data_IF_182832287014
#
_entry.id   IF_182832287014
#
_cell.length_a   1.000
_cell.length_b   1.000
_cell.length_c   1.000
_cell.angle_alpha   90.00
_cell.angle_beta   90.00
_cell.angle_gamma   90.00
#
_symmetry.space_group_name_H-M   'P 1'
#
loop_
_entity.id
_entity.type
_entity.pdbx_description
1 polymer ?
#
# COMPACT_ATOMS: atom_id res chain seq x y z
N UNK A 1 -21.28 -1.89 -32.00
CA UNK A 1 -20.95 -2.55 -30.96
C UNK A 1 -20.41 -2.21 -30.07
N UNK A 2 -19.88 -1.77 -29.11
CA UNK A 2 -19.01 -1.72 -27.90
C UNK A 2 -18.61 -2.86 -27.66
N UNK A 3 -17.35 -3.04 -26.90
CA UNK A 3 -16.38 -3.99 -26.28
C UNK A 3 -17.46 -4.46 -24.88
N UNK A 4 -17.37 -5.18 -23.83
CA UNK A 4 -17.65 -5.07 -22.66
C UNK A 4 -17.04 -4.32 -21.36
N UNK A 5 -15.87 -4.45 -21.56
CA UNK A 5 -15.30 -3.39 -21.04
C UNK A 5 -15.33 -1.42 -21.27
N UNK A 6 -15.94 -1.02 -22.60
CA UNK A 6 -16.57 -0.27 -23.26
C UNK A 6 -17.67 0.00 -22.20
N UNK A 7 -18.83 -1.17 -22.56
CA UNK A 7 -19.97 -1.21 -21.79
C UNK A 7 -19.70 -1.00 -20.13
N UNK A 8 -18.81 -1.38 -19.72
CA UNK A 8 -18.83 -1.29 -17.92
C UNK A 8 -17.58 0.17 -17.90
N UNK A 9 -17.21 0.77 -18.72
CA UNK A 9 -16.39 2.26 -18.71
C UNK A 9 -17.76 3.35 -19.26
N UNK A 10 -18.40 3.17 -19.77
CA UNK A 10 -19.69 4.06 -19.98
C UNK A 10 -20.82 3.69 -18.66
N UNK A 11 -20.98 2.82 -18.24
CA UNK A 11 -21.60 2.75 -16.31
C UNK A 11 -21.41 3.90 -15.50
N UNK A 12 -22.86 4.51 -15.10
CA UNK A 12 -22.58 5.50 -14.10
C UNK A 12 -22.35 4.54 -12.72
N UNK A 13 -21.76 5.37 -11.45
CA UNK A 13 -21.46 4.66 -10.30
C UNK A 13 -22.80 4.19 -9.59
N UNK A 14 -22.99 2.84 -9.36
CA UNK A 14 -23.50 2.08 -8.52
C UNK A 14 -23.58 1.19 -7.49
N UNK A 15 -24.17 1.06 -6.86
CA UNK A 15 -24.24 0.07 -5.66
C UNK A 15 -23.16 -1.08 -5.88
N UNK A 16 -23.35 -1.70 -7.43
CA UNK A 16 -22.10 -2.77 -7.53
C UNK A 16 -20.67 -2.08 -7.28
N UNK A 17 -20.20 -0.74 -7.94
CA UNK A 17 -18.89 -0.17 -7.98
C UNK A 17 -18.96 -0.53 -6.44
N UNK A 18 -19.61 0.42 -5.33
CA UNK A 18 -19.27 0.68 -3.93
C UNK A 18 -19.04 -0.82 -3.32
N UNK A 19 -19.77 -1.99 -3.76
CA UNK A 19 -19.92 -3.47 -2.74
C UNK A 19 -18.43 -3.78 -3.56
N UNK A 20 -17.70 -3.48 -4.95
CA UNK A 20 -16.56 -4.04 -4.95
C UNK A 20 -15.49 -3.14 -4.83
N UNK A 21 -15.17 -1.49 -4.45
CA UNK A 21 -14.39 -0.62 -3.46
C UNK A 21 -14.28 -1.41 -1.93
N UNK A 22 -16.02 -1.57 -1.28
CA UNK A 22 -15.66 -1.97 0.21
C UNK A 22 -15.11 -3.53 -0.25
N UNK A 23 -15.52 -4.36 -0.90
CA UNK A 23 -14.74 -5.32 -0.69
C UNK A 23 -13.32 -5.21 -0.63
N UNK A 24 -12.92 -5.03 -2.13
CA UNK A 24 -11.55 -4.85 -2.11
C UNK A 24 -11.22 -3.85 -0.82
N UNK A 25 -11.64 -2.77 -0.56
CA UNK A 25 -11.01 -1.57 0.65
C UNK A 25 -10.82 -2.73 1.93
N UNK A 26 -11.82 -3.19 2.16
CA UNK A 26 -11.33 -4.18 3.35
C UNK A 26 -10.50 -5.36 3.31
N UNK A 27 -9.94 -5.73 2.39
CA UNK A 27 -9.12 -6.73 2.12
C UNK A 27 -7.96 -5.97 2.14
N UNK A 28 -7.85 -4.45 1.08
CA UNK A 28 -6.55 -3.79 1.63
C UNK A 28 -6.22 -3.17 3.10
N UNK A 29 -6.96 -3.23 4.09
CA UNK A 29 -7.20 -2.26 4.67
C UNK A 29 -7.15 -3.66 5.58
N UNK A 30 -7.34 -5.09 5.87
CA UNK A 30 -6.63 -6.06 6.57
C UNK A 30 -5.08 -6.39 6.10
N UNK A 31 -4.87 -5.86 4.72
CA UNK A 31 -3.36 -6.06 4.19
C UNK A 31 -2.29 -4.77 4.71
N UNK A 32 -2.84 -3.72 5.26
CA UNK A 32 -2.18 -2.59 5.87
C UNK A 32 -2.33 -2.58 7.72
N UNK A 33 -3.57 -3.44 8.07
CA UNK A 33 -3.11 -3.79 9.53
C UNK A 33 -2.11 -4.66 9.56
N UNK A 34 -2.02 -6.05 8.96
CA UNK A 34 -1.00 -7.04 9.20
C UNK A 34 0.56 -6.51 8.95
N UNK A 35 0.39 -5.66 8.03
CA UNK A 35 2.17 -4.94 7.43
C UNK A 35 2.69 -3.93 9.17
N UNK A 36 1.57 -3.19 9.46
CA UNK A 36 1.51 -2.17 10.46
C UNK A 36 1.69 -3.13 12.11
N UNK A 37 0.75 -4.38 12.30
CA UNK A 37 0.73 -4.53 13.46
C UNK A 37 2.24 -5.41 13.85
N UNK A 38 3.31 -5.70 12.50
CA UNK A 38 4.66 -6.19 13.17
C UNK A 38 5.16 -4.87 13.68
N UNK A 39 4.97 -3.81 14.06
CA UNK A 39 5.96 -2.66 14.30
C UNK A 39 5.59 -2.78 15.89
N UNK A 40 4.08 -3.08 16.44
CA UNK A 40 4.08 -3.18 17.71
C UNK A 40 4.24 -4.66 18.33
N UNK A 41 3.91 -5.84 17.47
CA UNK A 41 4.45 -6.96 18.53
C UNK A 41 5.53 -7.41 18.20
N UNK A 42 6.39 -6.79 17.26
CA UNK A 42 8.11 -7.00 16.91
C UNK A 42 8.71 -6.70 17.73
N UNK A 43 8.11 -5.23 18.81
CA UNK A 43 9.06 -4.57 19.89
C UNK A 43 8.23 -5.60 21.11
N UNK A 44 7.33 -6.35 21.15
CA UNK A 44 7.10 -6.67 22.17
C UNK A 44 7.78 -8.05 22.26
N UNK A 45 7.97 -9.28 21.41
CA UNK A 45 8.54 -9.60 21.19
C UNK A 45 9.82 -9.58 21.44
N UNK A 46 10.61 -8.61 20.85
CA UNK A 46 11.98 -8.10 21.17
C UNK A 46 12.18 -8.07 22.42
N UNK A 47 11.55 -7.52 23.36
CA UNK A 47 11.65 -7.14 24.70
C UNK A 47 11.32 -8.75 25.60
N UNK A 48 10.64 -9.84 24.96
CA UNK A 48 9.91 -10.78 25.55
C UNK A 48 10.88 -11.41 25.69
N UNK A 49 11.52 -11.87 24.27
CA UNK A 49 12.64 -12.89 23.90
C UNK A 49 14.37 -12.22 23.87
N UNK A 50 14.32 -10.96 24.35
CA UNK A 50 15.64 -10.58 24.47
C UNK A 50 16.49 -10.14 23.13
N UNK A 51 15.81 -10.41 22.32
CA UNK A 51 16.39 -9.75 20.45
C UNK A 51 17.00 -8.79 20.51
N UNK A 52 18.46 -9.14 20.40
CA UNK A 52 19.25 -7.96 19.49
C UNK A 52 18.75 -6.90 18.64
N UNK A 53 19.18 -5.99 18.33
CA UNK A 53 18.77 -4.64 17.48
C UNK A 53 18.41 -5.59 16.41
N UNK A 54 19.68 -6.49 15.84
CA UNK A 54 19.65 -6.88 14.92
C UNK A 54 18.21 -8.06 14.17
N UNK A 55 18.39 -8.36 14.96
CA UNK A 55 17.45 -9.82 14.92
C UNK A 55 15.55 -9.30 14.76
N UNK A 56 15.62 -8.38 16.09
CA UNK A 56 14.49 -7.27 15.63
C UNK A 56 14.33 -6.23 13.92
N UNK A 57 15.21 -6.31 13.40
CA UNK A 57 15.22 -5.61 12.65
C UNK A 57 15.16 -6.73 11.56
N UNK A 58 15.84 -7.72 11.09
CA UNK A 58 15.26 -8.49 10.92
C UNK A 58 13.54 -9.61 10.45
N UNK A 59 13.13 -9.26 11.81
CA UNK A 59 11.61 -9.21 12.34
C UNK A 59 10.88 -8.64 11.56
N UNK A 60 11.14 -7.60 11.75
CA UNK A 60 10.72 -5.85 10.93
C UNK A 60 10.73 -5.85 8.68
N UNK A 61 12.10 -6.53 8.67
CA UNK A 61 11.86 -6.32 7.54
C UNK A 61 11.76 -7.37 6.30
N UNK A 62 11.69 -9.14 7.23
CA UNK A 62 11.71 -10.43 6.21
C UNK A 62 10.54 -10.38 5.53
N UNK A 63 9.45 -9.67 5.95
CA UNK A 63 7.96 -9.43 5.37
C UNK A 63 8.47 -8.49 4.25
N UNK A 64 8.72 -7.93 4.09
CA UNK A 64 8.69 -6.75 2.38
C UNK A 64 10.13 -7.66 1.72
N UNK A 65 10.83 -8.44 2.15
CA UNK A 65 11.37 -9.33 1.12
C UNK A 65 10.17 -10.55 0.13
N UNK A 66 9.37 -10.75 1.20
CA UNK A 66 8.65 -12.12 0.67
C UNK A 66 7.52 -10.61 -0.50
N UNK A 67 6.99 -9.36 0.26
CA UNK A 67 6.16 -8.77 -0.49
C UNK A 67 6.79 -8.56 -2.53
N UNK A 68 8.29 -8.28 -2.17
CA UNK A 68 8.77 -7.81 -3.59
C UNK A 68 8.51 -9.31 -4.47
N UNK A 69 8.85 -10.18 -3.50
CA UNK A 69 8.44 -11.87 -4.35
C UNK A 69 7.01 -11.85 -4.89
N UNK A 70 6.40 -11.31 -3.82
CA UNK A 70 4.38 -11.82 -4.06
C UNK A 70 3.93 -11.03 -4.84
N UNK A 71 4.81 -9.28 -5.20
CA UNK A 71 4.37 -8.43 -5.74
C UNK A 71 4.55 -9.28 -7.02
N UNK A 72 5.81 -9.70 -7.37
CA UNK A 72 6.02 -10.18 -8.97
C UNK A 72 5.20 -11.53 -9.43
N UNK A 73 5.13 -12.16 -8.35
CA UNK A 73 3.95 -14.07 -8.82
C UNK A 73 3.22 -13.54 -8.69
N UNK A 74 2.46 -12.67 -8.06
CA UNK A 74 1.00 -12.43 -7.69
C UNK A 74 0.04 -11.80 -9.03
N UNK A 75 0.88 -11.02 -10.20
CA UNK A 75 0.53 -10.64 -10.78
C UNK A 75 0.12 -11.73 -11.91
N UNK A 76 1.20 -12.41 -12.02
CA UNK A 76 1.30 -13.57 -13.37
C UNK A 76 0.30 -14.71 -12.48
N UNK A 77 0.05 -14.65 -11.83
CA UNK A 77 -1.07 -16.19 -11.13
C UNK A 77 -1.95 -14.81 -11.11
N UNK A 78 -2.18 -13.99 -11.07
CA UNK A 78 -3.97 -12.87 -11.24
C UNK A 78 -4.10 -13.42 -12.78
N UNK A 79 -3.29 -13.27 -13.48
CA UNK A 79 -3.01 -13.02 -15.22
C UNK A 79 -3.74 -14.46 -15.70
N UNK A 80 -3.55 -15.57 -15.02
CA UNK A 80 -3.26 -17.25 -15.26
C UNK A 80 -4.79 -17.70 -14.26
N UNK A 81 -4.61 -17.56 -13.45
CA UNK A 81 -5.86 -17.97 -12.21
C UNK A 81 -7.32 -16.95 -12.17
N UNK A 82 -7.30 -15.67 -12.42
CA UNK A 82 -8.38 -14.90 -12.46
C UNK A 82 -7.82 -13.75 -11.20
N UNK A 83 -8.26 -12.16 -11.18
CA UNK A 83 -7.96 -11.25 -10.19
C UNK A 83 -8.76 -11.81 -8.79
N UNK A 84 -9.99 -12.43 -8.93
CA UNK A 84 -11.01 -12.56 -7.25
C UNK A 84 -10.26 -13.76 -7.06
N UNK A 85 -9.64 -14.97 -7.59
CA UNK A 85 -9.14 -15.58 -7.12
C UNK A 85 -7.93 -15.69 -6.50
N UNK A 86 -6.76 -15.17 -7.26
CA UNK A 86 -5.75 -14.46 -6.71
C UNK A 86 -5.62 -13.83 -5.14
N UNK A 87 -6.54 -12.89 -5.39
CA UNK A 87 -7.05 -11.85 -4.02
C UNK A 87 -7.63 -12.52 -2.84
N UNK A 88 -8.49 -13.76 -3.53
CA UNK A 88 -8.97 -14.65 -2.20
C UNK A 88 -7.75 -15.61 -1.86
N UNK A 89 -7.08 -16.42 -2.41
CA UNK A 89 -5.42 -17.05 -2.21
C UNK A 89 -4.80 -16.12 -1.30
N UNK A 90 -4.41 -15.15 -1.95
CA UNK A 90 -3.31 -14.45 -1.44
C UNK A 90 -3.80 -13.84 0.25
N UNK A 91 -5.11 -13.76 0.32
CA UNK A 91 -5.62 -13.42 1.83
C UNK A 91 -5.54 -14.37 3.14
N UNK A 92 -5.92 -15.87 1.99
CA UNK A 92 -5.71 -16.85 3.21
C UNK A 92 -4.72 -16.96 3.54
N UNK A 93 -3.39 -16.82 2.73
CA UNK A 93 -2.07 -17.50 2.65
C UNK A 93 -1.47 -16.70 3.65
N UNK A 94 -1.89 -15.37 3.36
CA UNK A 94 -0.94 -14.90 4.87
C UNK A 94 -1.98 -14.42 5.93
N UNK A 95 -3.05 -14.62 5.87
CA UNK A 95 -3.88 -14.70 7.42
C UNK A 95 -3.89 -16.19 7.91
N UNK A 96 -3.30 -17.22 7.13
CA UNK A 96 -3.29 -18.52 7.97
C UNK A 96 -1.71 -17.79 8.72
N UNK A 97 -0.89 -18.12 7.47
CA UNK A 97 0.26 -17.69 8.03
C UNK A 97 0.81 -16.34 9.27
N UNK A 98 0.22 -15.47 9.61
CA UNK A 98 0.04 -14.64 10.51
C UNK A 98 -0.97 -15.32 11.73
N UNK A 99 -2.09 -16.11 11.62
CA UNK A 99 -2.72 -16.77 12.86
C UNK A 99 -1.17 -18.08 13.11
N UNK A 100 -0.99 -18.24 12.46
CA UNK A 100 0.34 -19.73 12.64
C UNK A 100 1.34 -18.92 13.56
N UNK A 101 1.63 -17.36 13.08
CA UNK A 101 2.78 -16.87 14.10
C UNK A 101 2.13 -16.67 15.59
N UNK A 102 0.93 -17.19 15.94
CA UNK A 102 0.46 -17.24 17.39
C UNK A 102 0.86 -17.91 18.13
N UNK A 103 1.58 -19.23 17.45
CA UNK A 103 1.89 -20.88 17.94
C UNK A 103 3.03 -21.04 17.93
N UNK A 104 4.20 -19.81 18.04
CA UNK A 104 5.42 -20.10 17.35
C UNK A 104 6.32 -19.54 18.87
N UNK A 105 7.81 -20.33 19.05
CA UNK A 105 8.11 -19.98 20.33
C UNK A 105 9.36 -19.81 20.48
N UNK A 106 10.32 -19.47 18.89
CA UNK A 106 11.47 -18.85 18.30
C UNK A 106 11.43 -18.15 17.16
N UNK A 107 12.24 -17.49 16.86
CA UNK A 107 12.66 -16.46 15.93
C UNK A 107 12.28 -17.26 14.23
N UNK A 108 13.20 -18.26 14.32
CA UNK A 108 13.79 -18.75 13.16
C UNK A 108 12.21 -19.01 12.32
N UNK A 109 11.42 -20.01 13.02
CA UNK A 109 10.00 -20.28 12.90
C UNK A 109 9.34 -18.95 12.42
N UNK A 110 9.17 -17.74 13.34
CA UNK A 110 8.63 -16.58 12.79
C UNK A 110 9.09 -15.92 11.61
N UNK A 111 10.47 -15.95 11.39
CA UNK A 111 10.82 -15.24 10.20
C UNK A 111 10.27 -15.89 9.16
N UNK A 112 10.49 -17.40 9.30
CA UNK A 112 9.82 -18.40 7.90
C UNK A 112 8.54 -17.79 7.67
N UNK A 113 7.71 -17.80 8.60
CA UNK A 113 6.18 -17.48 8.82
C UNK A 113 6.23 -16.05 8.17
N UNK A 114 6.35 -14.74 8.74
CA UNK A 114 7.02 -13.40 8.33
C UNK A 114 6.99 -13.33 7.11
N UNK A 115 8.57 -14.22 6.37
CA UNK A 115 8.35 -14.27 4.86
C UNK A 115 7.58 -14.62 3.93
N UNK A 116 6.53 -15.83 4.26
CA UNK A 116 5.30 -16.15 3.82
C UNK A 116 4.34 -15.40 3.84
N UNK A 117 3.72 -14.50 5.10
CA UNK A 117 2.76 -13.51 4.87
C UNK A 117 3.38 -12.33 4.41
N UNK A 118 4.48 -12.01 3.78
CA UNK A 118 5.18 -10.61 2.64
C UNK A 118 4.27 -11.63 1.46
N UNK A 119 4.90 -12.56 0.68
CA UNK A 119 4.50 -13.06 -0.69
C UNK A 119 2.92 -13.05 -0.05
N UNK A 120 2.10 -13.17 0.37
CA UNK A 120 0.34 -12.79 0.22
C UNK A 120 0.68 -11.69 0.30
N UNK A 121 0.92 -11.07 0.83
CA UNK A 121 0.50 -9.24 0.95
C UNK A 121 1.39 -8.78 -0.12
N UNK A 122 2.43 -9.03 -0.58
CA UNK A 122 3.09 -8.38 -1.97
C UNK A 122 1.65 -8.76 -3.07
N UNK A 123 1.37 -9.94 -3.03
CA UNK A 123 0.51 -10.07 -4.31
C UNK A 123 -0.58 -8.99 -4.45
N UNK A 124 -1.51 -9.04 -3.39
CA UNK A 124 -2.71 -8.47 -3.03
C UNK A 124 -2.46 -7.02 -3.61
N UNK A 125 -1.59 -6.26 -3.35
CA UNK A 125 -1.91 -4.66 -4.17
C UNK A 125 -2.34 -4.52 -5.71
N UNK A 126 -1.78 -4.94 -6.72
CA UNK A 126 -1.51 -5.28 -7.70
C UNK A 126 -2.63 -6.06 -8.14
N UNK A 127 -3.58 -6.98 -7.61
CA UNK A 127 -4.32 -7.91 -7.78
C UNK A 127 -5.95 -7.21 -7.39
N UNK A 128 -5.86 -6.22 -6.35
CA UNK A 128 -6.96 -5.71 -5.83
C UNK A 128 -7.39 -4.24 -6.89
N UNK A 129 -6.43 -3.52 -6.65
CA UNK A 129 -6.40 -2.14 -8.13
C UNK A 129 -6.69 -2.77 -9.11
N UNK A 130 -6.28 -3.58 -10.08
CA UNK A 130 -6.27 -4.49 -11.13
C UNK A 130 -7.75 -4.79 -11.07
N UNK A 131 -8.54 -5.25 -10.41
CA UNK A 131 -9.91 -5.71 -10.02
C UNK A 131 -10.79 -4.58 -10.10
N UNK A 132 -10.48 -3.80 -9.03
CA UNK A 132 -11.15 -2.36 -8.69
C UNK A 132 -11.26 -1.32 -10.02
N UNK A 133 -9.90 -1.65 -10.93
CA UNK A 133 -9.87 -0.64 -12.06
C UNK A 133 -10.60 -1.42 -13.29
N UNK A 134 -11.07 -2.75 -13.33
CA UNK A 134 -11.49 -2.93 -14.53
C UNK A 134 -12.96 -2.95 -14.19
N UNK A 135 -13.35 -3.02 -13.54
CA UNK A 135 -14.71 -2.99 -13.38
C UNK A 135 -15.28 -1.46 -12.73
N UNK A 136 -14.42 -0.53 -12.62
CA UNK A 136 -14.88 0.67 -12.78
C UNK A 136 -15.32 1.63 -13.64
N UNK A 137 -16.38 2.58 -13.85
CA UNK A 137 -16.19 3.48 -14.60
C UNK A 137 -15.31 3.86 -15.13
N UNK A 138 -15.05 4.55 -16.51
CA UNK A 138 -13.74 5.25 -16.97
C UNK A 138 -13.60 6.39 -16.23
N UNK A 139 -14.54 7.24 -16.36
CA UNK A 139 -14.60 8.65 -16.24
C UNK A 139 -13.80 8.95 -14.26
N UNK A 140 -14.26 7.52 -13.82
CA UNK A 140 -13.93 7.69 -12.17
C UNK A 140 -13.14 7.15 -12.02
N UNK A 141 -12.26 5.86 -12.89
CA UNK A 141 -11.31 4.92 -12.35
C UNK A 141 -10.37 5.52 -11.49
N UNK A 142 -9.79 6.11 -11.54
CA UNK A 142 -8.72 7.04 -10.86
C UNK A 142 -9.22 7.12 -9.23
N UNK A 143 -9.92 7.83 -9.37
CA UNK A 143 -10.71 8.22 -8.39
C UNK A 143 -11.43 6.88 -7.16
N UNK A 144 -11.30 5.97 -8.19
CA UNK A 144 -11.96 4.40 -7.23
C UNK A 144 -10.63 3.80 -6.70
N UNK A 145 -9.28 3.73 -7.71
CA UNK A 145 -8.42 3.24 -7.35
C UNK A 145 -7.66 4.22 -6.09
N UNK A 146 -8.04 5.42 -6.06
CA UNK A 146 -7.16 6.14 -4.85
C UNK A 146 -8.23 6.34 -3.25
N UNK A 147 -9.21 6.02 -3.59
CA UNK A 147 -9.90 5.60 -2.56
C UNK A 147 -10.11 4.05 -1.72
N UNK A 148 -9.88 3.39 -2.75
CA UNK A 148 -9.47 2.01 -2.90
C UNK A 148 -7.92 2.41 -1.64
N UNK A 149 -6.86 3.03 -1.97
CA UNK A 149 -5.98 3.36 -1.32
C UNK A 149 -5.87 3.98 0.10
N UNK A 150 -6.97 4.58 0.25
CA UNK A 150 -6.73 5.36 1.71
C UNK A 150 -7.47 3.98 2.53
N UNK A 151 -8.02 2.80 2.17
CA UNK A 151 -8.51 1.81 3.13
C UNK A 151 -6.93 1.34 4.35
N UNK A 152 -5.90 1.98 3.27
CA UNK A 152 -4.23 1.41 4.41
C UNK A 152 -4.32 2.63 5.29
N UNK A 153 -4.76 3.76 5.37
CA UNK A 153 -5.11 4.42 6.77
C UNK A 153 -5.95 3.35 7.56
N UNK A 154 -6.99 3.44 7.28
CA UNK A 154 -7.72 2.49 8.02
C UNK A 154 -7.10 1.21 9.01
N UNK A 155 -6.12 0.08 7.63
CA UNK A 155 -5.38 -0.86 8.61
C UNK A 155 -4.44 -0.23 9.50
N UNK A 156 -3.44 0.77 9.27
CA UNK A 156 -2.71 1.17 9.98
C UNK A 156 -3.36 1.69 11.46
N UNK A 157 -4.77 2.49 11.44
CA UNK A 157 -5.17 2.71 12.76
C UNK A 157 -5.77 1.44 13.23
N UNK A 158 -6.24 0.45 12.84
CA UNK A 158 -6.97 -0.91 13.27
C UNK A 158 -5.66 -1.89 13.67
N UNK A 159 -4.57 -1.51 13.34
CA UNK A 159 -2.88 -2.18 13.89
C UNK A 159 -2.77 -1.67 15.11
N UNK A 160 -2.76 0.16 15.00
CA UNK A 160 -2.57 0.61 16.04
C UNK A 160 -3.18 0.51 17.25
N UNK A 161 -4.57 0.06 17.16
CA UNK A 161 -5.62 -0.47 17.94
C UNK A 161 -5.60 -1.66 18.40
N UNK A 162 -4.99 -2.50 17.46
CA UNK A 162 -4.93 -3.79 18.60
C UNK A 162 -3.49 -3.97 18.96
N UNK A 163 -2.11 -2.92 18.98
CA UNK A 163 -1.30 -2.72 19.23
C UNK A 163 -1.34 -2.00 20.72
N UNK A 164 -2.12 -1.31 20.84
CA UNK A 164 -2.31 -0.59 22.17
C UNK A 164 -3.37 -1.38 22.98
N UNK A 165 -4.57 -1.68 22.25
CA UNK A 165 -5.34 -2.66 23.43
C UNK A 165 -5.04 -3.97 23.96
N UNK A 166 -4.40 -5.11 22.59
CA UNK A 166 -4.11 -6.31 22.83
C UNK A 166 -2.98 -6.84 23.25
N UNK A 167 -1.78 -5.77 22.33
CA UNK A 167 -0.42 -6.39 22.61
C UNK A 167 -0.21 -6.32 24.30
N UNK A 168 0.05 -5.86 24.92
CA UNK A 168 -0.51 -5.53 26.28
C UNK A 168 -0.79 -6.09 27.18
N UNK A 169 -1.86 -6.86 26.88
CA UNK A 169 -2.82 -8.01 27.47
C UNK A 169 -2.32 -8.89 28.56
N UNK A 170 -0.51 -8.70 28.79
CA UNK A 170 0.12 -9.69 29.15
C UNK A 170 1.14 -10.26 28.42
N UNK A 171 1.83 -11.39 29.02
CA UNK A 171 3.15 -11.97 27.94
C UNK A 171 2.67 -12.90 26.64
N UNK A 172 1.46 -13.20 26.54
CA UNK A 172 1.05 -13.70 25.61
C UNK A 172 0.34 -12.67 24.72
N UNK A 173 -0.12 -11.06 25.19
CA UNK A 173 -0.67 -10.27 24.78
C UNK A 173 -0.25 -10.27 22.55
N UNK A 174 0.82 -10.19 22.22
CA UNK A 174 1.36 -10.44 20.88
C UNK A 174 0.75 -11.40 20.05
N UNK A 175 0.78 -13.03 20.89
CA UNK A 175 -0.43 -14.15 20.37
C UNK A 175 -1.49 -13.81 19.66
N UNK A 176 -2.24 -13.16 21.01
CA UNK A 176 -3.54 -12.70 20.54
C UNK A 176 -3.53 -12.05 19.39
N UNK A 177 -2.57 -10.73 19.07
CA UNK A 177 -2.62 -9.82 18.25
C UNK A 177 -2.21 -10.10 17.29
N UNK A 178 -1.60 -11.69 16.60
CA UNK A 178 -1.23 -12.47 15.43
C UNK A 178 -2.46 -13.22 15.60
N UNK A 179 -3.14 -13.58 16.68
CA UNK A 179 -4.62 -14.68 15.99
C UNK A 179 -5.76 -13.73 15.75
N UNK A 180 -5.80 -12.32 15.67
CA UNK A 180 -6.68 -11.46 14.99
C UNK A 180 -6.40 -11.11 13.49
N UNK A 181 -5.06 -11.74 13.22
CA UNK A 181 -4.65 -11.93 11.71
C UNK A 181 -5.05 -13.09 11.42
N UNK A 182 -5.71 -14.13 11.53
CA UNK A 182 -6.83 -15.06 11.14
C UNK A 182 -7.48 -14.52 10.34
N UNK A 183 -8.19 -13.01 10.94
CA UNK A 183 -9.48 -12.29 10.05
C UNK A 183 -9.32 -12.56 8.43
N UNK A 184 -8.23 -11.99 7.81
CA UNK A 184 -7.83 -11.83 6.34
C UNK A 184 -8.51 -13.40 5.69
N UNK A 185 -7.76 -14.16 6.26
CA UNK A 185 -8.37 -16.25 6.28
C UNK A 185 -9.68 -15.86 5.59
N UNK A 186 -10.58 -15.62 6.94
CA UNK A 186 -12.07 -15.91 7.11
C UNK A 186 -12.17 -15.08 5.89
N UNK A 187 -11.68 -13.66 5.52
CA UNK A 187 -12.38 -12.51 5.01
C UNK A 187 -11.84 -13.33 3.19
N UNK A 188 -11.21 -13.92 3.12
CA UNK A 188 -11.12 -15.02 1.63
C UNK A 188 -12.21 -15.58 1.20
N UNK A 189 -12.86 -16.27 2.46
CA UNK A 189 -14.30 -16.73 1.78
C UNK A 189 -15.27 -15.29 1.46
N UNK A 190 -14.99 -14.04 1.70
CA UNK A 190 -16.45 -13.22 1.24
C UNK A 190 -15.68 -12.83 0.04
N UNK A 191 -14.69 -13.14 -0.23
CA UNK A 191 -13.90 -12.22 -1.29
C UNK A 191 -14.15 -13.24 -2.78
N UNK A 192 -13.86 -14.52 -2.24
CA UNK A 192 -14.40 -15.87 -3.20
C UNK A 192 -15.52 -15.61 -3.67
N UNK A 193 -16.64 -15.52 -2.93
CA UNK A 193 -17.82 -15.98 -3.08
C UNK A 193 -18.65 -14.34 -3.46
N UNK A 194 -18.53 -13.73 -2.64
CA UNK A 194 -19.25 -12.12 -3.01
C UNK A 194 -18.57 -11.26 -3.81
N UNK A 195 -17.57 -10.95 -4.49
CA UNK A 195 -16.72 -10.40 -5.43
C UNK A 195 -17.65 -11.62 -7.17
N UNK A 196 -17.20 -9.90 -7.94
CA UNK A 196 -17.19 -10.54 -9.49
C UNK A 196 -15.85 -10.53 -10.25
N UNK A 197 -15.75 -11.65 -11.17
CA UNK A 197 -14.65 -11.90 -11.44
C UNK A 197 -14.22 -10.76 -12.68
N UNK A 198 -12.87 -10.44 -12.65
CA UNK A 198 -13.01 -9.25 -14.23
C UNK A 198 -12.91 -9.96 -15.36
N UNK A 199 -14.68 -9.29 -15.79
CA UNK A 199 -14.88 -9.33 -17.41
C UNK A 199 -13.65 -9.61 -18.34
N UNK A 200 -13.20 -8.56 -18.35
CA UNK A 200 -11.42 -8.69 -19.32
C UNK A 200 -10.68 -10.08 -19.10
N UNK A 201 -11.04 -11.00 -18.48
CA UNK A 201 -9.97 -11.70 -17.68
C UNK A 201 -10.54 -13.15 -18.21
N UNK A 202 -12.42 -12.89 -18.30
CA UNK A 202 -13.46 -13.95 -18.27
C UNK A 202 -12.99 -13.94 -19.80
N UNK A 203 -13.45 -13.19 -20.59
CA UNK A 203 -13.62 -12.62 -21.87
C UNK A 203 -11.82 -13.62 -22.47
N UNK A 204 -10.91 -13.46 -21.84
CA UNK A 204 -9.67 -13.53 -22.55
C UNK A 204 -9.41 -15.25 -22.32
N UNK A 205 -10.37 -15.58 -21.34
CA UNK A 205 -10.01 -17.10 -21.01
C UNK A 205 -11.39 -18.38 -21.95
N UNK A 206 -11.75 -17.18 -22.89
CA UNK A 206 -13.02 -17.98 -23.52
C UNK A 206 -14.53 -17.72 -22.80
N UNK A 207 -14.11 -17.65 -21.60
CA UNK A 207 -15.91 -18.02 -20.24
C UNK A 207 -16.65 -16.42 -20.95
N UNK A 208 -16.69 -16.27 -22.20
CA UNK A 208 -17.41 -14.99 -22.81
C UNK A 208 -19.11 -15.16 -21.97
N UNK A 209 -19.72 -16.50 -21.97
CA UNK A 209 -21.19 -15.88 -20.83
C UNK A 209 -20.72 -15.30 -19.84
N UNK A 210 -19.80 -15.80 -18.78
CA UNK A 210 -19.82 -15.50 -17.53
C UNK A 210 -19.23 -13.87 -17.66
N UNK A 211 -18.39 -13.53 -18.61
CA UNK A 211 -18.07 -12.06 -18.29
C UNK A 211 -19.23 -11.21 -19.10
N UNK A 212 -20.42 -11.53 -19.71
CA UNK A 212 -21.54 -10.80 -20.42
C UNK A 212 -22.03 -11.29 -19.07
N UNK A 213 -22.43 -12.13 -17.99
CA UNK A 213 -23.52 -11.83 -17.25
C UNK A 213 -22.85 -10.99 -15.75
N UNK A 214 -21.37 -11.01 -15.69
CA UNK A 214 -20.81 -9.73 -14.67
C UNK A 214 -21.49 -8.45 -15.55
N UNK A 215 -20.80 -8.09 -16.74
CA UNK A 215 -21.31 -6.76 -17.12
C UNK A 215 -22.62 -6.60 -17.39
N UNK A 216 -23.88 -7.69 -17.12
CA UNK A 216 -25.28 -7.43 -17.07
C UNK A 216 -25.80 -6.99 -15.81
N UNK A 217 -24.85 -7.76 -14.72
CA UNK A 217 -25.08 -7.05 -13.40
C UNK A 217 -25.05 -5.83 -12.73
N UNK A 218 -24.06 -5.38 -13.74
CA UNK A 218 -23.66 -3.70 -13.34
C UNK A 218 -24.69 -3.30 -14.37
N UNK A 219 -24.79 -3.51 -15.29
CA UNK A 219 -25.94 -3.03 -16.16
C UNK A 219 -27.58 -2.77 -15.54
N UNK A 220 -27.91 -3.70 -15.27
CA UNK A 220 -28.85 -3.76 -13.69
C UNK A 220 -28.84 -2.98 -13.11
N UNK A 221 -27.61 -2.80 -12.12
CA UNK A 221 -27.85 -1.76 -11.42
C UNK A 221 -27.74 -0.47 -11.38
N UNK A 222 -27.38 -0.16 -12.91
CA UNK A 222 -27.13 1.06 -13.43
C UNK A 222 -28.72 1.50 -13.69
N UNK A 223 -29.61 0.39 -14.38
CA UNK A 223 -31.02 0.53 -14.68
C UNK A 223 -30.81 0.72 -16.30
N UNK A 224 -29.84 0.53 -16.94
CA UNK A 224 -29.44 0.74 -18.21
C UNK A 224 -29.67 -0.35 -19.17
N UNK A 225 -30.49 -0.45 -20.50
CA UNK A 225 -30.94 -1.83 -21.32
C UNK A 225 -29.45 -2.56 -21.19
N UNK A 226 -29.38 -3.65 -21.71
CA UNK A 226 -28.39 -4.53 -22.34
C UNK A 226 -28.04 -4.56 -23.43
N UNK A 227 -26.75 -4.55 -24.02
CA UNK A 227 -26.51 -3.96 -25.31
C UNK A 227 -25.39 -5.15 -25.88
N UNK A 228 -25.54 -5.65 -27.18
CA UNK A 228 -24.70 -6.39 -27.55
C UNK A 228 -23.07 -6.23 -27.38
N UNK A 229 -22.32 -6.89 -27.48
CA UNK A 229 -20.83 -7.16 -27.52
C UNK A 229 -20.18 -7.48 -28.72
N UNK A 230 -18.86 -6.69 -29.37
CA UNK A 230 -18.21 -6.87 -29.80
C UNK A 230 -16.78 -8.11 -29.18
N UNK A 231 -16.35 -8.94 -29.96
CA UNK A 231 -15.09 -9.38 -28.95
C UNK A 231 -13.87 -8.64 -28.94
N UNK A 232 -13.09 -8.67 -27.87
CA UNK A 232 -11.95 -7.99 -27.31
C UNK A 232 -10.82 -7.75 -28.87
N UNK A 233 -10.71 -6.77 -29.33
CA UNK A 233 -9.73 -6.60 -30.18
C UNK A 233 -8.16 -7.56 -29.82
N UNK A 234 -7.66 -8.05 -30.49
CA UNK A 234 -6.50 -8.84 -30.33
C UNK A 234 -5.40 -7.55 -29.82
N UNK A 235 -4.67 -7.71 -28.64
CA UNK A 235 -4.05 -6.37 -28.27
C UNK A 235 -2.55 -6.69 -28.62
N UNK A 236 -1.81 -5.76 -29.25
CA UNK A 236 -0.40 -5.93 -29.77
C UNK A 236 0.50 -6.19 -29.04
N UNK A 237 1.34 -7.47 -28.81
CA UNK A 237 2.32 -7.55 -28.34
C UNK A 237 3.50 -6.29 -27.68
N UNK A 238 3.35 -6.43 -26.14
CA UNK A 238 4.31 -5.25 -25.37
C UNK A 238 5.50 -5.04 -25.64
N UNK A 239 5.75 -3.63 -26.59
CA UNK A 239 7.20 -3.43 -26.86
C UNK A 239 8.03 -3.21 -25.74
N UNK A 240 8.82 -3.90 -25.20
CA UNK A 240 9.96 -4.56 -24.25
C UNK A 240 10.77 -2.51 -24.49
N UNK A 241 11.39 -2.33 -23.00
CA UNK A 241 12.03 -1.36 -23.31
C UNK A 241 11.59 0.34 -23.28
N UNK A 242 10.17 0.32 -23.41
CA UNK A 242 9.95 1.96 -23.83
C UNK A 242 9.70 2.53 -22.43
N UNK A 243 9.82 2.05 -21.32
CA UNK A 243 10.15 3.01 -20.00
C UNK A 243 11.57 3.54 -20.09
N UNK A 244 12.26 2.94 -20.99
CA UNK A 244 13.44 3.60 -20.98
C UNK A 244 14.08 4.26 -22.24
N UNK A 245 12.85 4.46 -22.96
CA UNK A 245 13.27 5.55 -24.44
C UNK A 245 13.61 6.82 -23.63
N UNK A 246 14.28 7.65 -24.70
CA UNK A 246 14.26 9.00 -24.81
C UNK A 246 13.24 10.13 -24.00
N UNK A 247 11.73 9.59 -24.56
CA UNK A 247 10.48 10.38 -24.13
C UNK A 247 10.53 10.10 -22.72
N UNK A 248 10.66 8.93 -22.55
CA UNK A 248 10.17 8.54 -20.68
C UNK A 248 10.83 8.41 -20.22
N UNK A 249 12.40 8.33 -19.62
CA UNK A 249 13.38 7.40 -18.84
C UNK A 249 13.68 8.73 -17.99
N UNK A 250 13.40 10.09 -18.06
CA UNK A 250 13.73 10.89 -17.11
C UNK A 250 12.50 10.94 -16.39
N UNK A 251 11.22 10.68 -16.63
CA UNK A 251 9.98 10.61 -15.91
C UNK A 251 10.41 9.60 -14.91
N UNK A 252 10.75 8.43 -16.04
CA UNK A 252 10.63 7.07 -15.16
C UNK A 252 11.84 6.98 -14.03
N UNK A 253 12.86 7.78 -14.40
CA UNK A 253 13.89 7.93 -12.92
C UNK A 253 13.15 8.63 -12.05
N UNK A 254 12.60 10.09 -12.77
CA UNK A 254 11.86 10.85 -11.48
C UNK A 254 10.98 9.96 -10.36
N UNK A 255 9.99 8.98 -10.85
CA UNK A 255 8.76 8.48 -10.40
C UNK A 255 10.02 7.35 -9.65
N UNK A 256 10.52 6.66 -10.29
CA UNK A 256 11.22 5.12 -9.50
C UNK A 256 12.29 6.21 -7.80
N UNK A 257 12.48 7.11 -8.06
CA UNK A 257 13.28 7.86 -6.62
C UNK A 257 12.57 8.58 -6.15
N UNK A 258 10.85 8.89 -6.55
CA UNK A 258 9.82 9.32 -5.30
C UNK A 258 9.44 7.77 -4.70
N UNK A 259 9.35 7.06 -5.33
CA UNK A 259 8.80 5.75 -4.96
C UNK A 259 10.16 5.53 -3.77
N UNK A 260 11.12 5.17 -4.09
CA UNK A 260 12.39 4.75 -3.33
C UNK A 260 12.51 5.84 -2.12
N UNK A 261 12.16 6.91 -1.99
CA UNK A 261 12.47 8.08 -1.02
C UNK A 261 11.34 8.01 -0.13
N UNK A 262 10.27 7.71 -0.25
CA UNK A 262 8.87 7.37 0.06
C UNK A 262 8.55 6.45 0.99
N UNK A 263 9.23 5.02 0.57
CA UNK A 263 9.14 4.17 0.79
C UNK A 263 10.29 3.55 1.79
N UNK A 264 11.53 4.52 1.18
CA UNK A 264 12.81 4.52 2.64
C UNK A 264 12.60 5.20 4.12
N UNK A 265 11.67 6.42 3.95
CA UNK A 265 11.69 7.12 5.08
C UNK A 265 10.26 6.55 5.58
N UNK A 266 9.16 6.59 4.88
CA UNK A 266 7.93 5.89 5.74
C UNK A 266 8.32 4.48 6.42
N UNK A 267 8.71 3.53 5.73
CA UNK A 267 8.91 2.42 6.59
C UNK A 267 9.89 2.42 7.56
N UNK A 268 11.12 2.82 7.41
CA UNK A 268 11.92 3.28 8.23
C UNK A 268 11.79 4.23 9.44
N UNK A 269 10.52 5.16 9.60
CA UNK A 269 10.30 5.67 10.31
C UNK A 269 9.14 5.00 10.76
N UNK A 270 8.07 4.42 10.26
CA UNK A 270 6.67 3.68 11.21
C UNK A 270 6.89 2.77 11.62
N UNK A 271 7.85 1.97 11.02
CA UNK A 271 7.40 0.61 11.07
C UNK A 271 8.59 0.27 12.95
N UNK A 272 9.31 1.14 12.93
CA UNK A 272 10.19 1.25 13.70
C UNK A 272 9.49 2.41 15.15
N UNK A 273 8.78 3.11 14.86
CA UNK A 273 8.22 4.09 15.63
C UNK A 273 7.98 3.45 17.36
N UNK A 274 7.00 2.59 17.65
CA UNK A 274 6.82 1.96 18.91
C UNK A 274 8.44 1.86 19.26
N UNK A 275 9.12 1.03 18.75
CA UNK A 275 10.56 1.11 19.32
C UNK A 275 11.46 1.82 19.66
N UNK A 276 11.45 3.08 18.87
CA UNK A 276 12.09 4.21 18.77
C UNK A 276 11.43 5.35 20.17
N UNK A 277 10.32 5.22 20.31
CA UNK A 277 9.68 5.46 21.72
C UNK A 277 10.11 4.76 23.05
N UNK A 278 9.97 3.93 22.77
CA UNK A 278 10.53 3.12 23.99
C UNK A 278 11.70 2.97 24.27
N UNK A 279 12.70 3.14 23.01
CA UNK A 279 14.02 3.29 23.46
C UNK A 279 14.41 5.16 23.77
N UNK A 280 13.26 5.84 23.75
CA UNK A 280 13.24 6.69 24.38
C UNK A 280 12.91 7.10 26.04
N UNK A 281 12.62 5.99 26.31
CA UNK A 281 12.37 5.48 28.26
C UNK A 281 10.70 5.66 27.94
N UNK A 282 10.35 5.39 26.98
CA UNK A 282 8.68 5.76 27.52
C UNK A 282 8.78 4.17 27.64
N UNK A 283 7.61 4.14 28.80
CA UNK A 283 7.09 2.25 28.75
C UNK A 283 6.21 1.58 27.62
N UNK A 284 5.91 0.64 27.29
CA UNK A 284 5.29 0.07 26.68
C UNK A 284 4.09 0.35 25.94
N UNK A 285 3.13 0.37 27.01
CA UNK A 285 1.90 1.23 26.20
C UNK A 285 1.98 2.51 26.06
N UNK A 286 2.92 3.73 26.80
CA UNK A 286 2.23 4.90 26.39
C UNK A 286 3.51 4.78 24.99
N UNK A 287 4.11 4.20 24.55
CA UNK A 287 5.00 4.28 23.31
C UNK A 287 3.72 3.26 22.48
N UNK A 288 2.88 2.31 22.53
CA UNK A 288 1.45 2.32 21.70
C UNK A 288 0.57 3.44 21.95
N UNK A 289 0.37 3.80 22.59
CA UNK A 289 -0.38 5.06 22.71
C UNK A 289 -0.38 6.21 22.23
N UNK A 290 1.19 6.88 22.02
CA UNK A 290 1.83 7.79 21.35
C UNK A 290 1.69 7.51 19.97
N UNK A 291 2.12 6.33 19.38
CA UNK A 291 2.00 5.55 18.17
C UNK A 291 0.94 5.59 17.43
N UNK A 292 -0.11 5.53 18.32
CA UNK A 292 -1.51 5.32 18.20
C UNK A 292 -2.16 6.58 17.46
N UNK A 293 -1.79 7.92 18.53
CA UNK A 293 -2.21 9.34 18.03
C UNK A 293 -1.70 9.39 17.05
N UNK A 294 -0.30 9.54 16.84
CA UNK A 294 0.58 9.90 15.57
C UNK A 294 -0.12 9.19 14.54
N UNK A 295 -0.62 7.68 14.43
CA UNK A 295 -1.26 7.12 13.42
C UNK A 295 -2.83 7.69 12.87
N UNK A 296 -3.22 8.20 13.39
CA UNK A 296 -4.39 8.96 13.41
C UNK A 296 -4.76 10.16 12.65
N UNK A 297 -3.22 10.91 12.55
CA UNK A 297 -3.32 12.17 11.77
C UNK A 297 -2.98 11.77 10.13
N UNK A 298 -3.08 10.66 10.14
CA UNK A 298 -3.24 10.05 8.71
C UNK A 298 -4.10 9.84 7.60
N UNK A 299 -5.36 9.90 8.70
CA UNK A 299 -7.04 10.63 7.90
C UNK A 299 -6.83 11.80 7.23
N UNK A 300 -6.41 12.61 8.11
CA UNK A 300 -6.85 13.81 7.74
C UNK A 300 -5.39 14.60 6.75
N UNK A 301 -4.55 13.85 6.66
CA UNK A 301 -3.41 13.97 5.42
C UNK A 301 -4.05 13.51 4.29
N UNK A 302 -4.74 12.39 3.88
CA UNK A 302 -5.67 11.75 2.35
C UNK A 302 -6.15 12.72 2.41
N UNK A 303 -7.05 13.13 3.38
CA UNK A 303 -8.54 14.16 3.44
C UNK A 303 -8.01 15.30 2.44
N UNK A 304 -6.95 16.04 2.81
CA UNK A 304 -6.00 16.94 2.23
C UNK A 304 -5.41 16.90 0.99
N UNK A 305 -4.58 15.77 1.11
CA UNK A 305 -4.21 15.49 -0.11
C UNK A 305 -4.80 15.54 -1.69
N UNK A 306 -5.74 14.85 -1.36
CA UNK A 306 -7.19 14.61 -2.42
C UNK A 306 -8.01 15.55 -3.04
N UNK A 307 -7.65 16.79 -2.29
CA UNK A 307 -8.50 18.28 -2.52
C UNK A 307 -7.60 18.80 -3.46
N UNK A 308 -6.11 18.51 -2.55
CA UNK A 308 -5.41 19.93 -3.16
C UNK A 308 -4.77 18.96 -4.29
N UNK A 309 -4.99 17.30 -4.85
CA UNK A 309 -4.41 16.80 -5.90
C UNK A 309 -5.21 17.87 -6.94
N UNK A 310 -6.19 18.10 -6.50
CA UNK A 310 -7.17 18.41 -7.78
C UNK A 310 -6.92 20.06 -7.83
N UNK A 311 -6.93 20.74 -6.65
CA UNK A 311 -6.80 22.35 -6.75
C UNK A 311 -5.26 22.88 -7.29
N UNK A 312 -3.97 22.39 -6.46
CA UNK A 312 -2.82 22.60 -7.02
C UNK A 312 -2.34 22.12 -8.33
N UNK A 313 -2.74 20.54 -7.87
CA UNK A 313 -2.13 19.99 -9.11
C UNK A 313 -1.35 19.08 -8.43
N UNK A 314 -0.98 17.81 -9.30
CA UNK A 314 -0.16 16.74 -8.47
C UNK A 314 0.97 16.71 -8.47
N UNK A 315 1.69 17.51 -9.15
CA UNK A 315 3.07 17.62 -8.61
C UNK A 315 3.38 18.67 -7.87
N UNK A 316 2.93 20.05 -7.43
CA UNK A 316 2.93 20.84 -6.56
C UNK A 316 2.35 20.08 -5.49
N UNK A 317 1.01 19.39 -4.80
CA UNK A 317 1.08 18.88 -3.80
C UNK A 317 1.92 17.60 -3.29
N UNK A 318 2.65 16.35 -4.44
CA UNK A 318 3.07 15.82 -3.89
C UNK A 318 4.63 16.09 -3.21
N UNK A 319 5.48 17.32 -4.09
CA UNK A 319 6.19 18.13 -3.41
C UNK A 319 5.98 18.88 -2.16
N UNK A 320 4.66 19.42 -2.29
CA UNK A 320 4.84 20.17 -0.68
C UNK A 320 4.60 18.98 0.07
N UNK A 321 4.16 17.92 0.26
CA UNK A 321 3.48 17.51 0.66
C UNK A 321 5.14 16.47 1.64
N UNK A 322 5.63 16.36 0.55
CA UNK A 322 7.28 15.00 1.13
C UNK A 322 7.95 16.14 1.66
N UNK A 323 8.15 17.76 1.21
CA UNK A 323 8.82 19.11 1.98
C UNK A 323 8.12 18.84 3.52
N UNK A 324 7.12 19.21 4.00
CA UNK A 324 6.55 19.24 4.97
C UNK A 324 6.54 17.75 5.65
N UNK A 325 6.75 16.20 5.07
CA UNK A 325 7.25 15.06 5.92
C UNK A 325 8.57 15.62 6.06
N UNK A 326 9.61 15.87 5.27
CA UNK A 326 11.16 16.17 5.69
C UNK A 326 11.19 17.07 6.76
N UNK A 327 10.50 18.21 7.29
CA UNK A 327 10.37 19.19 7.88
C UNK A 327 10.31 18.45 9.39
N UNK A 328 9.20 17.65 9.03
CA UNK A 328 8.32 16.63 10.33
C UNK A 328 9.13 15.77 10.83
N UNK A 329 10.30 15.09 10.04
CA UNK A 329 10.48 13.97 10.07
C UNK A 329 12.29 14.75 11.37
N UNK A 330 12.89 15.96 10.67
CA UNK A 330 13.78 16.37 11.61
C UNK A 330 13.40 16.85 12.25
N UNK A 331 12.18 17.36 12.82
CA UNK A 331 11.54 17.75 13.97
C UNK A 331 11.51 16.84 15.05
N UNK A 332 11.16 15.83 14.21
CA UNK A 332 10.75 14.37 15.45
C UNK A 332 12.13 14.10 16.15
N UNK A 333 13.21 14.11 14.70
CA UNK A 333 13.99 12.94 15.50
C UNK A 333 15.01 14.54 16.62
N UNK A 334 14.68 15.74 16.33
CA UNK A 334 15.24 16.77 17.45
C UNK A 334 14.25 16.60 18.70
N UNK A 335 13.07 16.22 18.65
CA UNK A 335 12.05 16.52 19.86
C UNK A 335 12.89 15.78 21.24
N UNK A 336 12.69 16.69 22.37
CA UNK A 336 13.05 16.62 23.56
C UNK A 336 12.16 16.76 24.28
N UNK A 337 10.89 16.62 24.15
CA UNK A 337 9.36 16.18 25.10
C UNK A 337 8.68 15.94 24.42
N UNK A 338 7.67 15.25 25.24
CA UNK A 338 6.32 14.55 24.52
C UNK A 338 5.70 15.29 23.93
N UNK A 339 5.17 16.43 24.22
CA UNK A 339 4.55 16.76 23.32
C UNK A 339 4.93 17.37 21.67
N UNK A 340 6.73 18.10 21.96
CA UNK A 340 6.81 18.12 20.49
C UNK A 340 7.13 16.14 20.09
N UNK A 341 7.33 15.54 20.35
CA UNK A 341 7.48 14.36 19.93
C UNK A 341 5.76 13.73 18.92
N UNK A 342 4.87 14.18 19.76
CA UNK A 342 3.57 13.67 19.42
C UNK A 342 3.34 14.86 18.14
N UNK A 343 3.65 16.04 18.61
CA UNK A 343 3.61 17.14 17.81
C UNK A 343 4.10 16.81 16.11
N UNK A 344 5.50 16.13 16.53
CA UNK A 344 6.46 16.30 15.29
C UNK A 344 5.45 15.22 14.22
N UNK A 345 5.39 13.98 15.21
CA UNK A 345 4.94 12.60 14.78
C UNK A 345 3.59 12.87 13.91
N UNK A 346 2.28 13.35 14.34
CA UNK A 346 1.42 13.84 13.96
C UNK A 346 1.70 14.31 12.88
N UNK A 347 2.45 15.35 12.15
CA UNK A 347 2.78 16.31 10.95
C UNK A 347 3.76 15.42 10.25
N UNK A 348 4.60 14.46 10.84
CA UNK A 348 5.43 13.67 9.66
C UNK A 348 3.86 12.60 8.95
N UNK A 349 2.87 11.82 9.83
CA UNK A 349 2.18 11.25 9.51
C UNK A 349 1.08 11.73 8.56
N UNK A 350 0.53 13.03 8.98
CA UNK A 350 -0.30 13.92 8.28
C UNK A 350 0.72 13.86 6.58
N UNK A 351 1.44 14.71 6.38
CA UNK A 351 1.90 14.89 5.41
C UNK A 351 2.70 13.81 4.60
N UNK A 352 3.34 12.65 5.30
CA UNK A 352 3.48 11.62 4.46
C UNK A 352 2.34 10.58 3.97
N UNK A 353 1.64 10.59 4.75
CA UNK A 353 -0.07 9.71 4.20
C UNK A 353 -0.67 10.48 3.16
N UNK A 354 -0.42 11.91 2.78
CA UNK A 354 -0.80 12.99 1.84
C UNK A 354 0.38 13.16 0.70
N UNK A 355 1.38 12.42 1.04
CA UNK A 355 2.39 12.19 0.22
C UNK A 355 2.18 10.96 -1.08
N UNK A 356 1.70 9.62 -0.42
CA UNK A 356 1.19 8.82 -0.49
C UNK A 356 0.09 8.85 -1.45
N UNK A 357 -0.98 9.52 -1.22
CA UNK A 357 -2.03 9.60 -1.74
C UNK A 357 -1.75 10.54 -3.17
N UNK A 358 -0.92 11.56 -2.95
CA UNK A 358 -0.40 12.18 -4.53
C UNK A 358 0.48 11.62 -5.23
N UNK A 359 1.30 10.72 -4.93
CA UNK A 359 2.00 9.29 -5.22
C UNK A 359 1.34 8.71 -6.20
N UNK A 360 0.32 8.03 -5.46
CA UNK A 360 -1.14 7.09 -6.18
C UNK A 360 -1.42 7.50 -7.39
N UNK A 361 -2.04 9.01 -7.33
CA UNK A 361 -2.59 9.53 -8.26
C UNK A 361 -1.63 9.98 -9.42
N UNK A 362 -0.50 10.48 -9.29
CA UNK A 362 0.77 10.60 -10.17
C UNK A 362 0.81 9.95 -11.42
N UNK A 363 1.50 8.51 -10.26
CA UNK A 363 2.55 7.05 -10.82
C UNK A 363 1.26 6.81 -12.36
N UNK A 364 0.15 6.63 -12.24
CA UNK A 364 -0.08 6.04 -13.44
C UNK A 364 -0.49 7.37 -14.64
N UNK A 365 -0.45 8.34 -14.24
CA UNK A 365 -0.86 9.46 -15.24
C UNK A 365 0.68 9.71 -15.97
N UNK A 366 1.80 9.35 -15.70
CA UNK A 366 3.26 10.02 -16.24
C UNK A 366 3.42 8.69 -17.44
N UNK A 367 2.58 7.82 -17.73
CA UNK A 367 2.92 6.64 -18.72
C UNK A 367 1.76 6.75 -19.73
N UNK A 368 1.99 6.21 -20.68
CA UNK A 368 0.45 6.14 -22.09
C UNK A 368 -0.09 4.72 -21.55
N UNK A 369 -1.17 4.72 -21.72
CA UNK A 369 -1.64 3.74 -21.47
C UNK A 369 -1.33 2.20 -21.66
N UNK A 370 -0.81 2.18 -23.16
CA UNK A 370 -0.36 0.58 -23.26
C UNK A 370 1.09 0.17 -22.26
N UNK A 371 1.90 1.27 -21.59
CA UNK A 371 2.64 1.11 -20.79
C UNK A 371 2.29 1.99 -19.06
N UNK A 372 0.94 1.95 -18.85
CA UNK A 372 0.93 2.54 -17.24
C UNK A 372 1.03 1.40 -16.40
N UNK A 373 0.04 0.40 -16.73
CA UNK A 373 0.28 -0.50 -15.55
C UNK A 373 2.21 -1.03 -15.41
N UNK A 374 2.89 -1.20 -17.05
CA UNK A 374 4.02 -2.00 -16.25
C UNK A 374 5.28 -1.00 -15.75
N UNK A 375 4.90 0.56 -16.43
CA UNK A 375 5.48 1.43 -15.37
C UNK A 375 5.08 2.32 -14.25
N UNK A 376 3.94 1.63 -13.36
CA UNK A 376 3.50 2.15 -12.46
C UNK A 376 3.54 0.73 -11.23
N UNK A 377 3.56 -0.06 -12.02
CA UNK A 377 4.22 -1.72 -11.09
C UNK A 377 5.91 -1.39 -11.04
N UNK A 378 6.72 -1.19 -12.00
CA UNK A 378 8.04 -0.99 -11.86
C UNK A 378 8.45 -0.35 -11.70
N UNK A 379 7.39 1.08 -10.99
CA UNK A 379 7.79 2.11 -9.76
C UNK A 379 8.02 1.26 -8.49
N UNK A 380 6.93 1.07 -8.38
CA UNK A 380 6.76 0.43 -6.84
C UNK A 380 7.12 -0.50 -6.24
N UNK A 381 7.72 -1.66 -7.88
CA UNK A 381 8.69 -2.72 -6.77
C UNK A 381 10.02 -1.82 -6.98
N UNK A 382 10.57 -1.20 -7.96
CA UNK A 382 11.77 -0.20 -7.14
C UNK A 382 11.33 0.04 -5.82
N UNK A 383 10.64 0.93 -5.71
CA UNK A 383 10.28 1.38 -3.92
C UNK A 383 10.29 0.07 -2.46
N UNK A 384 10.01 -0.93 -3.24
CA UNK A 384 10.30 -2.27 -2.58
C UNK A 384 11.56 -2.48 -1.85
N UNK A 385 12.81 -1.96 -2.54
CA UNK A 385 14.33 -2.59 -2.17
C UNK A 385 14.31 -1.16 -1.02
N UNK A 386 13.53 0.15 -1.06
CA UNK A 386 13.77 0.90 -0.18
C UNK A 386 13.24 0.32 1.45
N UNK A 387 12.06 0.10 1.12
CA UNK A 387 11.60 -0.79 2.57
C UNK A 387 11.64 -2.06 3.11
N UNK A 388 12.71 -2.81 2.08
CA UNK A 388 13.83 -3.66 2.89
C UNK A 388 14.48 -2.94 3.35
N UNK A 389 15.34 -2.24 2.93
CA UNK A 389 16.73 -1.37 3.24
C UNK A 389 16.50 -0.82 4.25
N UNK A 390 15.51 -0.15 4.73
CA UNK A 390 15.24 1.23 5.32
C UNK A 390 15.28 0.66 6.92
N UNK A 391 14.40 -0.74 7.34
CA UNK A 391 14.18 -1.14 8.72
C UNK A 391 15.51 -1.86 9.15
N UNK A 392 16.07 -2.31 8.43
CA UNK A 392 17.96 -3.35 8.61
C UNK A 392 18.56 -2.18 8.46
N UNK A 393 18.86 -0.59 8.16
CA UNK A 393 19.75 0.28 8.30
C UNK A 393 19.27 1.16 9.66
N UNK A 394 18.08 1.42 9.91
CA UNK A 394 17.60 1.66 11.44
C UNK A 394 18.77 1.65 12.88
N UNK A 395 18.90 0.33 12.85
CA UNK A 395 19.43 0.28 14.58
C UNK A 395 21.01 0.48 13.80
N UNK A 396 21.57 -0.05 12.92
CA UNK A 396 22.88 1.14 12.45
C UNK A 396 23.41 1.98 12.83
N UNK A 397 22.41 3.06 12.46
CA UNK A 397 22.09 4.41 12.24
C UNK A 397 21.78 4.97 13.35
N UNK A 398 21.40 4.44 14.20
CA UNK A 398 20.57 4.58 15.45
C UNK A 398 21.81 4.65 16.39
N UNK A 399 22.62 3.31 16.43
CA UNK A 399 23.71 3.07 16.82
C UNK A 399 24.55 3.47 17.00
N UNK A 400 25.13 4.29 15.73
CA UNK A 400 26.67 5.19 15.62
C UNK A 400 26.27 6.44 15.78
N UNK A 401 25.11 7.16 15.33
CA UNK A 401 25.09 8.68 15.46
C UNK A 401 23.62 9.04 16.28
N UNK A 402 22.61 8.29 16.51
CA UNK A 402 21.81 8.47 17.83
C UNK A 402 20.42 9.30 16.37
N UNK A 403 19.61 9.17 17.38
CA UNK A 403 18.20 9.53 16.82
C UNK A 403 17.74 10.67 15.83
N UNK A 404 18.83 12.05 16.43
CA UNK A 404 18.30 13.06 15.20
C UNK A 404 19.28 12.68 13.69
N UNK A 405 19.62 12.24 13.75
CA UNK A 405 20.73 11.86 12.27
C UNK A 405 19.96 10.88 11.59
N UNK A 406 19.23 9.41 12.16
CA UNK A 406 18.40 8.73 11.71
C UNK A 406 17.37 9.44 10.95
N UNK A 407 16.77 10.52 12.05
CA UNK A 407 15.53 11.30 11.05
C UNK A 407 16.10 12.40 10.31
N UNK A 408 17.35 13.03 10.03
CA UNK A 408 17.77 13.82 9.47
C UNK A 408 17.89 13.39 8.02
N UNK A 409 18.20 11.70 8.40
CA UNK A 409 18.52 10.78 6.72
C UNK A 409 17.25 10.77 6.24
N UNK A 410 16.14 10.16 7.04
CA UNK A 410 14.76 9.92 6.39
C UNK A 410 14.51 11.56 5.53
N UNK A 411 14.39 12.83 6.44
CA UNK A 411 14.27 14.34 5.81
C UNK A 411 15.11 14.25 4.74
N UNK A 412 16.35 14.36 4.48
CA UNK A 412 17.37 14.19 3.38
C UNK A 412 16.47 13.81 2.31
N UNK A 413 16.17 12.47 2.32
CA UNK A 413 15.18 11.35 1.49
C UNK A 413 14.39 12.00 1.19
N UNK A 414 13.38 12.36 2.03
CA UNK A 414 11.80 12.83 1.39
C UNK A 414 12.35 14.65 0.67
N UNK A 415 12.95 15.03 0.89
CA UNK A 415 14.03 16.29 0.12
C UNK A 415 14.40 15.99 -1.58
N UNK A 416 14.96 14.90 -1.04
CA UNK A 416 15.29 13.97 -2.72
C UNK A 416 14.32 13.81 -3.39
N UNK A 417 13.37 13.15 -2.65
CA UNK A 417 11.85 12.54 -3.24
C UNK A 417 11.28 14.02 -3.71
N UNK A 418 11.18 15.16 -2.97
CA UNK A 418 10.32 16.34 -3.12
C UNK A 418 10.99 17.14 -4.42
N UNK A 419 12.51 17.21 -4.50
CA UNK A 419 13.25 17.49 -5.95
C UNK A 419 12.78 16.87 -7.40
N UNK A 420 12.96 15.65 -7.25
CA UNK A 420 12.01 14.58 -8.04
C UNK A 420 11.32 14.72 -8.45
N UNK A 421 9.77 14.86 -7.78
CA UNK A 421 8.55 14.94 -8.30
C UNK A 421 8.80 16.48 -8.81
N UNK A 422 9.13 17.26 -7.84
CA UNK A 422 8.98 18.40 -8.62
C UNK A 422 9.59 19.25 -10.28
N UNK A 423 11.22 18.62 -9.95
CA UNK A 423 11.75 18.66 -11.43
C UNK A 423 11.90 18.17 -12.38
N UNK A 424 11.49 16.44 -12.31
CA UNK A 424 11.23 15.35 -13.35
C UNK A 424 10.27 14.79 -13.75
N UNK A 425 9.14 15.35 -12.75
CA UNK A 425 7.74 14.40 -12.99
C UNK A 425 6.68 16.08 -14.12
N UNK A 426 5.93 15.64 -14.91
CA UNK A 426 5.40 16.22 -15.39
C UNK A 426 3.91 16.68 -14.68
N UNK A 427 3.54 18.10 -15.17
CA UNK A 427 2.06 18.27 -14.58
C UNK A 427 1.04 18.18 -15.50
N UNK A 428 0.37 17.19 -14.91
CA UNK A 428 -1.08 16.83 -16.44
C UNK A 428 -2.38 17.42 -15.40
N UNK A 429 -2.43 18.33 -14.60
CA UNK A 429 -3.65 19.07 -13.51
C UNK A 429 -4.51 19.34 -15.19
N UNK A 430 -5.62 18.40 -15.19
CA UNK A 430 -7.24 19.01 -16.15
C UNK A 430 -6.44 18.58 -17.24
N UNK A 431 -5.42 17.40 -17.61
CA UNK A 431 -5.31 17.50 -19.17
C UNK A 431 -6.09 15.68 -19.57
N UNK A 432 -6.75 15.45 -20.74
CA UNK A 432 -6.99 14.25 -20.93
C UNK A 432 -5.94 13.44 -20.67
N UNK A 433 -6.28 12.42 -20.13
CA UNK A 433 -5.21 11.15 -20.10
C UNK A 433 -4.96 10.75 -21.95
N UNK A 434 -3.71 10.65 -22.19
CA UNK A 434 -3.71 10.31 -23.56
C UNK A 434 -3.64 9.05 -24.21
N UNK A 435 -4.84 9.35 -24.62
CA UNK A 435 -5.54 7.99 -25.83
C UNK A 435 -4.23 7.50 -26.92
N UNK A 436 -3.60 6.93 -26.59
CA UNK A 436 -2.38 6.69 -27.67
C UNK A 436 -2.51 5.22 -27.72
#
# INVERSE_FOLDING_TARGET
>A
MPTRPERMGRLPYTRAHTRVLLGSGTGWALDAMDVGLISFVGLAIATQWDLSRTEQSWLLSIGFVGMALGATVGGMLADRYGRRTVFALTLLIYGLATGASALVSGLAALLVLRFLVGIGLGAELPVASTLVSELSPTRIRGRMVVLLESFWAVGWLLAALIGYFVVPMGDDGWRWAFAVGLVPAVYAVVIRWGMPESPLFLERRGRVAEAEQVVRSFEDSAGVPHEESRPLPQVPPRTPGVLWSAAYRVRTLGIWLVWFCVNFSYYGAFIWLPSLLYAQGFDLVRSFGYTLVITLAQLPGYAVAAVLVEVWGRRATLASFLLGSAVSAVTFGMAGDVWQIIAAGCAMSFFNLGAWGALYAVTPEIYPTSVRASGAGAAAGFGRIASIAAPLLVPVVLGAWGNAVLFALFGAAFVIGAAAAYLLLPEHAGDALETA
#
